data_IF_563924899610
#
_entry.id   IF_563924899610
#
_cell.length_a   1.000
_cell.length_b   1.000
_cell.length_c   1.000
_cell.angle_alpha   90.00
_cell.angle_beta   90.00
_cell.angle_gamma   90.00
#
_symmetry.space_group_name_H-M   'P 1'
#
loop_
_entity.id
_entity.type
_entity.pdbx_description
1 polymer ?
#
# COMPACT_ATOMS: atom_id res chain seq x y z
N UNK A 1 4.05 -16.21 1.95
CA UNK A 1 4.74 -15.04 0.86
C UNK A 1 3.31 -14.54 1.04
N UNK A 2 3.43 -13.15 1.14
CA UNK A 2 1.97 -12.07 1.19
C UNK A 2 2.28 -11.30 -0.22
N UNK A 3 0.67 -11.36 -0.97
CA UNK A 3 0.35 -10.38 -1.94
C UNK A 3 -0.78 -9.40 -1.41
N UNK A 4 0.03 -8.04 -1.94
CA UNK A 4 -0.73 -6.88 -2.07
C UNK A 4 -0.85 -6.13 -3.58
N UNK A 5 -1.99 -6.14 -3.54
CA UNK A 5 -2.66 -5.15 -4.86
C UNK A 5 -2.78 -3.75 -4.41
N UNK A 6 -2.00 -2.79 -5.07
CA UNK A 6 -2.91 -1.05 -5.20
C UNK A 6 -2.82 -0.52 -5.81
N UNK A 7 -3.87 0.56 -6.18
CA UNK A 7 -4.26 1.12 -7.02
C UNK A 7 -3.07 2.62 -6.88
N UNK A 8 -2.51 2.44 -8.25
CA UNK A 8 -1.23 4.12 -7.94
C UNK A 8 -2.57 5.48 -8.71
N UNK A 9 -2.21 6.52 -8.42
CA UNK A 9 -2.85 7.62 -8.39
C UNK A 9 -2.36 7.90 -10.54
N UNK A 10 -3.57 8.14 -10.78
CA UNK A 10 -3.36 8.80 -12.18
C UNK A 10 -2.42 10.16 -12.44
N UNK A 11 -2.58 10.90 -11.39
CA UNK A 11 -2.12 11.87 -11.04
C UNK A 11 -0.14 11.57 -11.40
N UNK A 12 0.21 10.97 -11.13
CA UNK A 12 1.69 10.86 -10.89
C UNK A 12 2.00 10.45 -12.32
N UNK A 13 3.56 10.55 -12.79
CA UNK A 13 4.05 9.98 -13.83
C UNK A 13 4.33 8.54 -13.47
N UNK A 14 5.77 7.55 -14.59
CA UNK A 14 5.19 6.63 -14.17
C UNK A 14 7.13 6.60 -13.36
N UNK A 15 7.93 7.62 -13.20
CA UNK A 15 9.12 7.36 -12.30
C UNK A 15 8.62 7.58 -11.14
N UNK A 16 7.37 8.76 -10.93
CA UNK A 16 6.63 8.75 -9.33
C UNK A 16 6.13 7.84 -9.01
N UNK A 17 5.16 7.10 -9.86
CA UNK A 17 4.58 6.09 -9.42
C UNK A 17 5.52 4.76 -8.73
N UNK A 18 7.08 4.45 -9.66
CA UNK A 18 7.79 3.68 -9.27
C UNK A 18 8.58 4.68 -7.83
N UNK A 19 8.90 5.28 -7.84
CA UNK A 19 9.30 6.52 -6.76
C UNK A 19 8.31 5.80 -5.05
N UNK A 20 6.42 5.82 -5.50
CA UNK A 20 5.83 5.55 -4.66
C UNK A 20 5.84 4.09 -3.96
N UNK A 21 5.96 3.51 -5.01
CA UNK A 21 5.90 1.95 -5.07
C UNK A 21 7.23 1.12 -4.18
N UNK A 22 8.50 2.05 -3.99
CA UNK A 22 9.64 1.77 -3.63
C UNK A 22 9.25 2.48 -2.07
N UNK A 23 9.29 3.81 -1.79
CA UNK A 23 8.51 4.34 -0.44
C UNK A 23 7.70 3.07 0.21
N UNK A 24 6.91 2.51 -0.18
CA UNK A 24 5.48 2.07 0.29
C UNK A 24 6.38 0.71 1.03
N UNK A 25 6.88 0.49 0.21
CA UNK A 25 7.82 -0.78 0.26
C UNK A 25 8.95 -1.03 1.34
N UNK A 26 9.67 -0.20 1.34
CA UNK A 26 10.53 0.71 2.16
C UNK A 26 10.14 0.81 3.54
N UNK A 27 8.80 1.52 3.70
CA UNK A 27 7.96 1.94 4.99
C UNK A 27 7.44 0.50 5.49
N UNK A 28 6.83 -0.12 4.99
CA UNK A 28 6.08 -1.44 5.10
C UNK A 28 7.46 -2.27 5.70
N UNK A 29 8.41 -2.40 5.01
CA UNK A 29 9.34 -3.42 5.16
C UNK A 29 10.89 -3.34 6.30
N UNK A 30 10.85 -2.06 6.42
CA UNK A 30 12.01 -1.30 7.23
C UNK A 30 12.95 -1.73 6.72
N UNK A 31 13.29 -2.13 5.59
CA UNK A 31 14.48 -2.74 4.93
C UNK A 31 15.05 -4.36 5.20
N UNK A 32 13.72 -5.00 6.19
CA UNK A 32 13.98 -6.35 6.76
C UNK A 32 13.60 -7.58 6.07
N UNK A 33 12.48 -7.74 5.50
CA UNK A 33 11.97 -8.51 4.65
C UNK A 33 12.30 -8.03 2.94
N UNK A 34 12.08 -9.22 2.15
CA UNK A 34 12.51 -9.10 0.54
C UNK A 34 11.50 -8.69 0.02
N UNK A 35 11.25 -8.21 -1.24
CA UNK A 35 9.89 -7.52 -1.81
C UNK A 35 10.28 -7.36 -3.23
N UNK A 36 9.26 -7.69 -3.91
CA UNK A 36 9.49 -7.58 -5.63
C UNK A 36 7.84 -6.86 -5.81
N UNK A 37 7.77 -5.98 -6.37
CA UNK A 37 6.71 -5.09 -6.87
C UNK A 37 6.83 -5.18 -8.94
N UNK A 38 5.64 -5.53 -9.32
CA UNK A 38 5.51 -5.20 -10.60
C UNK A 38 4.46 -4.37 -10.57
N UNK A 39 4.41 -3.09 -11.85
CA UNK A 39 3.75 -1.85 -12.23
C UNK A 39 3.25 -1.98 -13.39
N UNK A 40 2.01 -1.84 -13.61
CA UNK A 40 0.69 -2.54 -14.65
C UNK A 40 0.08 -0.91 -14.43
N UNK A 41 0.59 -0.25 -16.08
CA UNK A 41 0.33 1.05 -16.16
C UNK A 41 0.10 1.05 -17.59
N UNK A 42 0.36 0.48 -18.37
CA UNK A 42 0.15 0.43 -20.24
C UNK A 42 -0.78 0.11 -20.59
N UNK A 43 -1.46 0.01 -21.72
CA UNK A 43 -2.34 -0.62 -22.36
C UNK A 43 -3.81 -0.37 -21.73
N UNK A 44 -4.15 -1.85 -21.75
CA UNK A 44 -5.54 -1.45 -20.73
C UNK A 44 -5.65 -1.11 -19.32
N UNK A 45 -4.76 -1.20 -18.73
CA UNK A 45 -4.06 -0.45 -17.75
C UNK A 45 -3.76 0.98 -17.52
N UNK A 46 -4.05 1.82 -18.62
CA UNK A 46 -3.57 3.12 -18.63
C UNK A 46 -4.22 4.11 -17.63
N UNK A 47 -5.63 3.99 -17.63
CA UNK A 47 -7.02 4.44 -16.47
C UNK A 47 -6.93 3.98 -15.34
N UNK A 48 -6.87 2.76 -15.42
CA UNK A 48 -6.33 1.86 -13.70
C UNK A 48 -5.28 1.42 -13.10
N UNK A 49 -4.10 2.37 -13.38
CA UNK A 49 -2.66 1.76 -12.99
C UNK A 49 -2.38 1.03 -11.67
N UNK A 50 -2.34 0.29 -11.23
CA UNK A 50 -1.89 -0.61 -9.91
C UNK A 50 -0.23 -1.50 -10.20
N UNK A 51 -0.29 -2.07 -9.00
CA UNK A 51 0.96 -2.54 -8.66
C UNK A 51 0.49 -3.45 -7.42
N UNK A 52 1.00 -4.83 -8.01
CA UNK A 52 1.32 -6.05 -7.19
C UNK A 52 2.57 -6.03 -6.52
N UNK A 53 2.61 -6.10 -5.18
CA UNK A 53 3.92 -6.50 -4.32
C UNK A 53 3.52 -8.07 -3.94
N UNK A 54 5.04 -8.70 -3.73
CA UNK A 54 5.06 -9.88 -3.11
C UNK A 54 5.90 -10.06 -2.41
N UNK A 55 5.80 -9.80 -0.95
CA UNK A 55 6.57 -9.91 0.20
C UNK A 55 6.85 -11.40 0.92
N UNK A 56 8.01 -11.23 1.12
CA UNK A 56 8.46 -12.47 1.34
C UNK A 56 8.58 -12.66 2.93
N UNK A 57 7.81 -12.57 3.69
CA UNK A 57 7.62 -12.49 5.05
C UNK A 57 9.41 -13.18 6.31
N UNK A 58 10.15 -12.85 5.96
CA UNK A 58 11.61 -13.56 6.51
C UNK A 58 12.24 -12.26 6.05
N UNK A 59 12.79 -12.11 7.38
CA UNK A 59 13.64 -11.40 8.21
C UNK A 59 15.33 -11.80 7.38
N UNK A 60 15.90 -10.75 6.78
CA UNK A 60 17.47 -10.86 6.14
C UNK A 60 18.26 -11.90 6.72
N UNK A 61 17.93 -11.39 7.90
CA UNK A 61 19.36 -11.61 9.14
C UNK A 61 18.95 -12.62 9.70
N UNK A 62 18.05 -12.76 10.14
CA UNK A 62 17.44 -13.54 11.37
C UNK A 62 16.52 -14.80 10.72
N UNK A 63 16.24 -14.59 9.14
CA UNK A 63 15.36 -15.64 8.78
C UNK A 63 13.83 -15.90 9.57
N UNK A 64 13.39 -14.90 10.43
CA UNK A 64 12.21 -15.29 11.34
C UNK A 64 10.94 -14.29 10.57
N UNK A 65 9.79 -14.95 10.90
CA UNK A 65 8.66 -13.64 10.19
C UNK A 65 8.85 -12.16 10.76
N UNK A 66 8.51 -10.91 10.48
CA UNK A 66 8.42 -9.86 10.10
C UNK A 66 6.99 -9.11 10.35
N UNK A 67 6.93 -9.11 9.62
CA UNK A 67 5.24 -8.65 8.72
C UNK A 67 3.89 -9.25 9.56
N UNK A 68 4.06 -10.19 9.68
CA UNK A 68 2.89 -11.58 10.10
C UNK A 68 1.96 -11.03 9.46
N UNK A 69 1.03 -10.64 8.24
CA UNK A 69 0.05 -10.12 7.83
C UNK A 69 -1.41 -10.82 7.77
N UNK A 70 -0.85 -12.44 7.34
CA UNK A 70 -2.22 -13.31 7.70
C UNK A 70 -2.42 -13.86 9.15
N UNK A 71 -1.75 -12.92 10.21
CA UNK A 71 -1.98 -13.59 11.24
C UNK A 71 -2.98 -12.89 12.04
N UNK A 72 -3.73 -13.33 12.84
CA UNK A 72 -4.53 -13.24 13.81
C UNK A 72 -4.31 -12.00 14.87
N UNK A 73 -5.28 -11.26 15.30
CA UNK A 73 -5.16 -9.96 15.82
C UNK A 73 -4.49 -10.42 17.19
N UNK A 74 -5.43 -11.20 17.55
CA UNK A 74 -4.37 -11.93 19.29
C UNK A 74 -2.84 -11.83 18.78
N UNK A 75 -2.10 -12.90 17.74
CA UNK A 75 -0.96 -13.26 17.93
C UNK A 75 -0.19 -12.13 17.21
N UNK A 76 -0.68 -11.01 16.64
CA UNK A 76 0.04 -9.62 15.83
C UNK A 76 0.06 -9.01 17.08
N UNK A 77 -0.99 -8.51 18.30
CA UNK A 77 -0.91 -7.93 19.29
C UNK A 77 0.07 -8.15 20.26
N UNK A 78 0.13 -9.90 20.45
CA UNK A 78 1.21 -10.82 21.52
C UNK A 78 2.39 -9.98 20.57
N UNK A 79 2.77 -9.67 19.16
CA UNK A 79 4.56 -9.66 18.63
C UNK A 79 4.27 -7.94 18.17
N UNK A 80 3.82 -7.27 19.56
CA UNK A 80 4.02 -5.51 19.19
C UNK A 80 3.26 -5.27 17.84
N UNK A 81 2.90 -5.79 17.19
CA UNK A 81 2.21 -5.49 15.97
C UNK A 81 0.66 -4.74 16.16
N UNK A 82 0.41 -3.58 14.61
CA UNK A 82 -1.15 -3.42 14.92
C UNK A 82 -1.90 -4.49 14.81
N UNK A 83 -3.01 -4.58 15.54
CA UNK A 83 -4.14 -6.13 15.42
C UNK A 83 -4.67 -5.91 14.21
N UNK A 84 -4.93 -4.82 13.29
CA UNK A 84 -5.12 -5.69 11.89
C UNK A 84 -4.00 -5.27 10.90
N UNK A 85 -3.58 -6.15 9.89
CA UNK A 85 -2.76 -6.38 9.40
C UNK A 85 -3.04 -5.57 7.69
N UNK A 86 -4.19 -5.85 7.92
CA UNK A 86 -4.91 -4.63 6.41
C UNK A 86 -4.96 -3.42 6.52
N UNK A 87 -5.47 -3.13 8.08
CA UNK A 87 -5.85 -1.82 8.32
C UNK A 87 -4.48 -1.37 8.13
N UNK A 88 -3.59 -1.79 8.91
CA UNK A 88 -2.09 -1.02 9.43
C UNK A 88 -1.42 -0.60 7.65
N UNK A 89 -1.58 -1.83 6.68
CA UNK A 89 -1.05 -1.51 5.33
C UNK A 89 -1.95 -0.86 4.13
N UNK A 90 -3.72 -0.37 4.83
CA UNK A 90 -4.65 0.56 4.06
C UNK A 90 -3.90 2.46 4.81
N UNK A 91 -3.45 2.28 6.21
CA UNK A 91 -3.04 3.58 6.56
C UNK A 91 -1.59 3.61 6.06
N UNK A 92 -0.76 2.72 5.80
CA UNK A 92 0.47 3.01 5.57
C UNK A 92 0.42 3.38 4.35
N UNK A 93 -0.20 2.80 2.83
CA UNK A 93 -0.39 3.54 1.87
C UNK A 93 -1.13 4.48 1.95
N UNK A 94 -2.25 5.05 2.15
CA UNK A 94 -2.38 6.55 2.38
C UNK A 94 -1.50 7.23 2.59
N UNK A 95 -0.93 7.45 3.43
CA UNK A 95 -0.13 8.09 3.82
C UNK A 95 1.26 8.34 2.72
N UNK A 96 1.96 7.20 2.45
CA UNK A 96 2.72 7.23 0.74
C UNK A 96 2.39 8.20 -0.29
N UNK A 97 1.20 7.54 -0.72
CA UNK A 97 0.49 8.08 -1.39
C UNK A 97 0.15 9.44 -1.64
N UNK A 98 -0.54 9.75 -0.23
CA UNK A 98 -0.56 11.62 -0.61
C UNK A 98 0.78 12.19 -0.24
N UNK A 99 1.69 11.32 0.34
CA UNK A 99 3.24 12.11 0.73
C UNK A 99 3.83 12.59 -1.19
N UNK A 100 3.64 11.50 -1.75
CA UNK A 100 4.03 11.40 -3.12
C UNK A 100 3.33 12.51 -3.89
N UNK A 101 1.57 12.57 -3.61
CA UNK A 101 1.12 13.27 -4.78
C UNK A 101 1.35 15.06 -3.95
N UNK A 102 1.37 14.77 -2.70
CA UNK A 102 1.83 16.55 -2.24
C UNK A 102 3.23 17.00 -2.67
N UNK A 103 4.56 16.01 -2.82
CA UNK A 103 5.81 15.99 -3.64
C UNK A 103 5.69 16.08 -5.15
N UNK A 104 4.74 16.00 -6.02
CA UNK A 104 4.29 16.32 -7.00
C UNK A 104 3.61 17.47 -7.11
N UNK A 105 2.92 17.97 -6.43
CA UNK A 105 2.64 19.20 -6.42
C UNK A 105 0.67 19.11 -6.87
N UNK A 106 0.25 17.99 -6.62
CA UNK A 106 -1.04 17.84 -6.88
C UNK A 106 -2.08 17.81 -5.13
N UNK A 107 -3.18 18.46 -5.64
CA UNK A 107 -4.20 18.95 -4.72
C UNK A 107 -4.80 17.81 -4.13
N UNK A 108 -5.03 16.82 -5.05
CA UNK A 108 -5.43 15.36 -4.97
C UNK A 108 -4.86 14.39 -3.72
N UNK A 109 -6.03 13.95 -2.79
CA UNK A 109 -5.59 12.79 -2.06
C UNK A 109 -6.28 11.76 -1.55
N UNK A 110 -5.99 10.62 -1.22
CA UNK A 110 -6.56 9.61 -0.84
C UNK A 110 -6.93 9.67 0.26
N UNK A 111 -8.20 8.85 0.88
CA UNK A 111 -8.81 8.43 1.76
C UNK A 111 -8.94 7.23 1.91
N UNK A 112 -8.49 6.62 2.50
CA UNK A 112 -8.66 4.84 3.09
C UNK A 112 -10.14 4.43 3.98
N UNK A 113 -10.87 5.35 4.17
CA UNK A 113 -12.31 5.25 5.11
C UNK A 113 -13.27 5.23 3.86
N UNK A 114 -13.79 4.18 4.71
CA UNK A 114 -15.55 4.76 3.36
C UNK A 114 -16.00 6.07 3.42
N UNK A 115 -16.81 6.25 2.32
CA UNK A 115 -17.37 7.45 1.59
C UNK A 115 -18.41 8.19 3.37
N UNK A 116 -18.82 7.02 3.68
CA UNK A 116 -19.51 7.51 5.14
C UNK A 116 -18.79 7.59 6.25
N UNK A 117 -17.20 7.16 6.32
CA UNK A 117 -16.58 7.58 7.80
C UNK A 117 -15.53 9.06 7.51
N UNK A 118 -16.18 9.41 6.12
CA UNK A 118 -15.70 10.70 5.71
C UNK A 118 -16.79 12.07 6.24
N UNK A 119 -17.93 11.21 6.48
CA UNK A 119 -19.12 12.05 6.19
C UNK A 119 -19.65 12.85 4.55
N UNK A 120 -19.39 12.43 3.72
CA UNK A 120 -19.58 11.72 2.39
C UNK A 120 -20.64 11.58 2.28
N UNK A 121 -21.67 11.83 1.67
CA UNK A 121 -22.90 11.36 1.72
C UNK A 121 -23.48 11.39 -0.61
N UNK A 122 -22.42 10.41 -0.90
CA UNK A 122 -22.01 10.18 -2.41
C UNK A 122 -22.24 8.52 -2.50
N UNK A 123 -22.87 7.49 -3.50
CA UNK A 123 -22.72 6.51 -3.64
C UNK A 123 -21.23 6.13 -3.97
N UNK A 124 -20.54 5.19 -3.90
CA UNK A 124 -19.40 5.00 -4.41
C UNK A 124 -19.13 4.82 -6.11
N UNK A 125 -18.93 5.10 -6.50
CA UNK A 125 -18.28 4.84 -8.33
C UNK A 125 -17.80 2.86 -8.54
N UNK A 126 -18.84 2.90 -8.95
CA UNK A 126 -18.23 1.73 -9.89
C UNK A 126 -16.66 1.83 -10.57
N UNK A 127 -15.68 1.21 -10.18
CA UNK A 127 -14.51 1.10 -11.30
C UNK A 127 -14.46 0.90 -12.77
N UNK A 128 -14.22 1.52 -13.62
CA UNK A 128 -14.27 1.10 -14.87
C UNK A 128 -12.87 0.78 -15.26
#
# INVERSE_FOLDING_TARGET
>A
MDKVMVALPRELDAIERAELVTAFACEVTKGRVPWVAAIHDMGKDAQNPHAHFAFRDKDIDTGKRVLRLSDSERDRTKAGLEPNGTEWLRMTWERCANEALEKAGHAARIDRRSLEAQGIEREPTVHI
#
